data_IF_264282195941
#
_entry.id   IF_264282195941
#
_cell.length_a   1.000
_cell.length_b   1.000
_cell.length_c   1.000
_cell.angle_alpha   90.00
_cell.angle_beta   90.00
_cell.angle_gamma   90.00
#
_symmetry.space_group_name_H-M   'P 1'
#
loop_
_entity.id
_entity.type
_entity.pdbx_description
1 polymer ?
#
# COMPACT_ATOMS: atom_id res chain seq x y z
N UNK A 1 42.68 -11.05 -2.40
CA UNK A 1 41.18 -11.98 -1.84
C UNK A 1 40.41 -11.70 -2.47
N UNK A 2 39.75 -11.81 -3.93
CA UNK A 2 38.94 -12.12 -4.38
C UNK A 2 37.76 -12.91 -4.37
N UNK A 3 36.78 -12.82 -3.28
CA UNK A 3 35.29 -13.33 -3.22
C UNK A 3 34.84 -13.65 -4.39
N UNK A 4 34.63 -15.20 -4.70
CA UNK A 4 34.18 -15.60 -6.13
C UNK A 4 33.09 -15.30 -5.79
N UNK A 5 32.12 -14.82 -7.25
CA UNK A 5 30.53 -14.67 -7.50
C UNK A 5 29.90 -15.52 -6.89
N UNK A 6 29.07 -15.94 -5.85
CA UNK A 6 27.99 -16.74 -5.40
C UNK A 6 27.51 -17.28 -6.95
N UNK A 7 27.24 -18.71 -6.30
CA UNK A 7 26.58 -19.30 -7.66
C UNK A 7 25.05 -18.67 -8.38
N UNK A 8 25.52 -18.55 -9.63
CA UNK A 8 24.15 -17.57 -9.91
C UNK A 8 22.73 -18.08 -9.70
N UNK A 9 21.51 -16.97 -9.48
CA UNK A 9 20.83 -17.74 -8.93
C UNK A 9 19.60 -18.10 -9.83
N UNK A 10 19.55 -19.19 -10.13
CA UNK A 10 18.34 -20.20 -10.77
C UNK A 10 16.76 -19.78 -11.08
N UNK A 11 17.00 -18.64 -10.52
CA UNK A 11 15.24 -17.71 -10.50
C UNK A 11 15.40 -16.60 -10.51
N UNK A 12 14.42 -15.72 -10.98
CA UNK A 12 14.00 -14.18 -11.16
C UNK A 12 13.96 -13.83 -9.70
N UNK A 13 14.65 -12.77 -8.82
CA UNK A 13 14.46 -12.69 -7.56
C UNK A 13 13.44 -11.67 -7.57
N UNK A 14 12.85 -10.70 -8.72
CA UNK A 14 11.83 -9.74 -8.59
C UNK A 14 10.64 -10.67 -8.88
N UNK A 15 10.77 -11.61 -9.63
CA UNK A 15 9.18 -12.35 -9.73
C UNK A 15 9.19 -13.45 -8.53
N UNK A 16 10.00 -13.32 -7.67
CA UNK A 16 10.04 -14.62 -6.17
C UNK A 16 9.46 -13.65 -5.20
N UNK A 17 9.92 -11.82 -5.55
CA UNK A 17 9.43 -11.09 -4.48
C UNK A 17 8.27 -10.88 -4.99
N UNK A 18 7.35 -10.57 -6.16
CA UNK A 18 6.48 -10.70 -6.06
C UNK A 18 5.21 -11.50 -5.84
N UNK A 19 5.44 -12.65 -5.93
CA UNK A 19 5.21 -13.70 -5.74
C UNK A 19 4.65 -13.92 -3.63
N UNK A 20 5.89 -13.77 -3.69
CA UNK A 20 5.93 -14.20 -2.05
C UNK A 20 4.83 -12.52 -1.47
N UNK A 21 5.02 -11.14 -2.21
CA UNK A 21 4.59 -10.31 -1.49
C UNK A 21 2.44 -10.00 -1.91
N UNK A 22 2.25 -11.09 -2.94
CA UNK A 22 0.80 -11.14 -2.83
C UNK A 22 0.25 -12.91 -2.37
N UNK A 23 0.98 -13.77 -1.46
CA UNK A 23 0.91 -14.53 -0.49
C UNK A 23 0.44 -13.67 1.10
N UNK A 24 1.85 -12.66 1.41
CA UNK A 24 2.03 -11.89 2.49
C UNK A 24 0.52 -10.85 2.22
N UNK A 25 0.43 -10.17 1.16
CA UNK A 25 -0.99 -9.56 1.13
C UNK A 25 -2.51 -10.32 1.27
N UNK A 26 -2.60 -11.36 0.68
CA UNK A 26 -3.92 -12.34 1.11
C UNK A 26 -4.02 -12.80 2.41
N UNK A 27 -2.90 -13.65 3.16
CA UNK A 27 -2.88 -14.26 4.08
C UNK A 27 -2.60 -13.13 4.99
N UNK A 28 -1.60 -12.62 5.28
CA UNK A 28 -1.25 -11.71 6.40
C UNK A 28 0.23 -12.18 6.91
N UNK A 29 1.37 -11.52 7.16
CA UNK A 29 2.58 -12.16 7.92
C UNK A 29 2.60 -13.42 8.49
N UNK A 30 1.72 -13.62 9.80
CA UNK A 30 1.70 -15.04 10.65
C UNK A 30 0.66 -15.82 9.97
N UNK A 31 0.18 -15.87 9.39
CA UNK A 31 -0.58 -17.20 8.62
C UNK A 31 -0.12 -17.40 7.23
N UNK A 32 1.33 -17.05 6.94
CA UNK A 32 1.94 -17.33 5.97
C UNK A 32 3.24 -17.61 6.23
N UNK A 33 3.32 -19.88 5.90
CA UNK A 33 4.33 -20.34 5.97
C UNK A 33 5.28 -20.12 5.43
N UNK A 34 6.36 -20.43 5.81
CA UNK A 34 7.70 -20.61 4.93
C UNK A 34 7.36 -21.75 3.98
N UNK A 35 7.10 -22.39 4.32
CA UNK A 35 6.35 -23.72 2.61
C UNK A 35 5.22 -22.94 1.92
N UNK A 36 4.96 -22.25 1.96
CA UNK A 36 3.43 -21.42 1.39
C UNK A 36 4.20 -20.40 0.31
N UNK A 37 5.38 -19.97 1.15
CA UNK A 37 6.69 -19.01 0.64
C UNK A 37 7.57 -20.26 -0.47
N UNK A 38 8.40 -20.90 -0.29
CA UNK A 38 8.50 -21.82 -1.19
C UNK A 38 7.67 -21.98 -2.23
N UNK A 39 6.66 -22.78 -1.91
CA UNK A 39 5.91 -23.20 -2.97
C UNK A 39 5.48 -21.85 -4.13
N UNK A 40 4.73 -20.75 -3.28
CA UNK A 40 4.58 -19.53 -4.53
C UNK A 40 5.93 -19.10 -5.34
N UNK A 41 6.96 -19.04 -4.56
CA UNK A 41 7.75 -18.40 -5.20
C UNK A 41 8.86 -19.35 -6.40
N UNK A 42 8.54 -20.78 -6.28
CA UNK A 42 9.00 -21.90 -6.90
C UNK A 42 10.82 -21.79 -6.72
N UNK A 43 10.90 -21.71 -5.23
CA UNK A 43 12.28 -21.49 -5.04
C UNK A 43 12.81 -22.86 -3.79
N UNK A 44 14.09 -23.27 -3.49
CA UNK A 44 14.34 -24.05 -2.72
C UNK A 44 14.94 -23.25 -1.54
N UNK A 45 14.71 -24.00 -0.07
CA UNK A 45 14.19 -23.12 0.97
C UNK A 45 16.08 -22.41 1.18
N UNK A 46 17.10 -23.42 0.57
CA UNK A 46 18.48 -22.59 0.59
C UNK A 46 18.41 -21.05 0.06
N UNK A 47 17.68 -21.17 -1.28
CA UNK A 47 17.88 -20.39 -2.53
C UNK A 47 17.17 -18.99 -1.43
N UNK A 48 15.80 -19.33 -0.54
CA UNK A 48 15.00 -17.88 0.28
C UNK A 48 16.36 -17.37 1.17
N UNK A 49 16.20 -17.92 1.98
CA UNK A 49 17.71 -17.61 2.74
C UNK A 49 19.40 -17.15 1.86
N UNK A 50 19.55 -17.21 0.83
CA UNK A 50 20.48 -17.23 0.29
C UNK A 50 19.99 -15.21 -0.39
N UNK A 51 19.47 -15.34 -1.19
CA UNK A 51 18.59 -14.11 -1.64
C UNK A 51 17.98 -13.23 -0.88
N UNK A 52 17.24 -13.60 0.06
CA UNK A 52 16.48 -13.12 0.82
C UNK A 52 16.29 -13.09 2.46
N UNK A 53 17.56 -13.52 3.15
CA UNK A 53 17.81 -13.83 4.98
C UNK A 53 16.52 -14.13 5.43
N UNK A 54 15.27 -14.90 4.85
CA UNK A 54 14.21 -15.78 5.66
C UNK A 54 13.02 -14.60 5.48
N UNK A 55 12.09 -15.35 6.19
CA UNK A 55 10.59 -14.99 6.34
C UNK A 55 11.04 -13.45 6.36
N UNK A 56 11.52 -12.65 7.63
CA UNK A 56 11.04 -11.68 8.06
C UNK A 56 12.09 -10.61 6.99
N UNK A 57 12.99 -10.85 6.67
CA UNK A 57 13.58 -9.80 5.52
C UNK A 57 13.12 -10.11 4.07
N UNK A 58 12.33 -11.21 3.65
CA UNK A 58 11.69 -10.99 2.53
C UNK A 58 10.30 -10.31 2.84
N UNK A 59 9.54 -10.20 3.94
CA UNK A 59 8.25 -9.37 4.09
C UNK A 59 8.90 -8.28 4.06
N UNK A 60 9.85 -7.49 4.94
CA UNK A 60 10.36 -6.08 4.58
C UNK A 60 10.65 -5.76 3.71
N UNK A 61 11.12 -6.57 2.36
CA UNK A 61 11.54 -6.22 0.64
C UNK A 61 9.97 -6.35 0.16
N UNK A 62 9.06 -6.97 0.49
CA UNK A 62 7.58 -6.86 -0.20
C UNK A 62 7.10 -5.73 0.13
N UNK A 63 7.26 -5.34 1.45
CA UNK A 63 7.12 -3.95 1.88
C UNK A 63 7.45 -2.89 1.63
N UNK A 64 8.56 -2.93 1.62
CA UNK A 64 9.24 -1.99 0.61
C UNK A 64 8.86 -1.69 -0.88
N UNK A 65 9.08 -2.86 -1.58
CA UNK A 65 8.91 -2.96 -2.94
C UNK A 65 7.38 -2.49 -3.42
N UNK A 66 6.60 -3.12 -2.51
CA UNK A 66 4.69 -2.66 -2.68
C UNK A 66 4.86 -1.24 -2.61
N UNK A 67 5.69 -0.94 -1.30
CA UNK A 67 5.39 0.97 -1.30
C UNK A 67 6.18 1.56 -2.58
N UNK A 68 7.07 1.03 -3.02
CA UNK A 68 7.80 1.78 -4.18
C UNK A 68 6.62 1.77 -5.37
N UNK A 69 6.63 0.77 -5.49
CA UNK A 69 5.55 0.53 -6.80
C UNK A 69 4.36 1.58 -6.73
N UNK A 70 3.28 1.10 -5.78
CA UNK A 70 2.20 1.92 -5.17
C UNK A 70 2.67 2.99 -5.22
N UNK A 71 3.64 4.11 -4.69
CA UNK A 71 3.98 5.16 -4.66
C UNK A 71 3.77 6.13 -5.55
N UNK A 72 5.36 5.30 -6.89
CA UNK A 72 5.23 5.59 -8.33
C UNK A 72 3.90 5.69 -8.98
N UNK A 73 3.33 4.77 -9.14
CA UNK A 73 1.78 5.04 -9.64
C UNK A 73 0.76 6.20 -9.13
N UNK A 74 1.32 6.15 -7.97
CA UNK A 74 -0.01 7.30 -7.26
C UNK A 74 0.78 8.84 -7.98
N UNK A 75 2.31 8.79 -7.98
CA UNK A 75 3.04 9.80 -7.94
C UNK A 75 2.39 10.24 -9.64
N UNK A 76 2.74 9.34 -10.48
CA UNK A 76 2.11 9.53 -11.77
C UNK A 76 0.88 10.04 -11.89
N UNK A 77 -0.04 9.03 -11.22
CA UNK A 77 -1.54 9.34 -11.11
C UNK A 77 -1.68 10.98 -11.08
N UNK A 78 -1.10 11.53 -9.54
CA UNK A 78 -1.42 12.89 -9.30
C UNK A 78 -0.71 13.69 -10.14
N UNK A 79 0.11 13.38 -10.96
CA UNK A 79 0.88 14.42 -11.97
C UNK A 79 0.00 14.15 -13.23
N UNK A 80 -0.65 13.50 -13.53
CA UNK A 80 -1.48 13.07 -14.69
C UNK A 80 -2.79 13.70 -14.21
N UNK A 81 -3.05 14.17 -12.94
CA UNK A 81 -4.44 14.57 -12.72
C UNK A 81 -5.01 16.20 -13.16
N UNK A 82 -5.97 16.16 -13.75
CA UNK A 82 -6.24 17.91 -13.95
C UNK A 82 -6.41 18.91 -13.10
N UNK A 83 -6.08 18.37 -11.59
CA UNK A 83 -6.14 18.79 -10.54
C UNK A 83 -5.59 18.25 -9.36
N UNK A 84 -5.14 19.02 -8.19
CA UNK A 84 -5.35 18.16 -6.88
C UNK A 84 -6.29 17.70 -6.17
N UNK A 85 -7.42 18.23 -6.04
CA UNK A 85 -8.57 17.49 -5.70
C UNK A 85 -9.18 16.41 -6.45
N UNK A 86 -9.84 16.62 -7.84
CA UNK A 86 -9.58 15.43 -8.98
C UNK A 86 -8.91 14.35 -8.69
N UNK A 87 -7.35 14.64 -8.53
CA UNK A 87 -6.37 13.47 -7.98
C UNK A 87 -7.08 12.56 -6.63
N UNK A 88 -7.43 13.44 -5.42
CA UNK A 88 -8.00 12.53 -4.33
C UNK A 88 -9.29 12.09 -4.91
N UNK A 89 -10.46 12.73 -5.75
CA UNK A 89 -11.46 12.00 -5.46
C UNK A 89 -11.22 10.67 -6.57
N UNK A 90 -10.80 10.78 -7.66
CA UNK A 90 -10.15 9.48 -8.16
C UNK A 90 -9.98 8.29 -7.03
N UNK A 91 -8.62 8.61 -6.66
CA UNK A 91 -8.24 8.19 -5.84
C UNK A 91 -9.06 7.50 -4.41
N UNK A 92 -10.11 8.35 -4.26
CA UNK A 92 -11.07 7.40 -3.29
C UNK A 92 -11.62 6.93 -3.98
N UNK A 93 -12.43 7.26 -4.74
CA UNK A 93 -13.11 6.48 -6.22
C UNK A 93 -12.71 4.80 -6.64
N UNK A 94 -11.29 4.90 -6.62
CA UNK A 94 -10.84 3.56 -6.62
C UNK A 94 -11.07 2.39 -5.69
N UNK A 95 -11.54 2.17 -4.78
CA UNK A 95 -12.08 1.76 -3.79
C UNK A 95 -13.13 0.76 -4.52
N UNK A 96 -14.39 1.69 -5.38
CA UNK A 96 -15.18 1.39 -6.20
C UNK A 96 -15.24 -0.02 -6.98
N UNK A 97 -13.96 -0.49 -7.25
CA UNK A 97 -13.28 -1.41 -8.30
C UNK A 97 -13.55 -2.19 -7.81
N UNK A 98 -12.29 -2.67 -6.31
CA UNK A 98 -12.59 -2.98 -5.60
C UNK A 98 -14.12 -3.78 -5.08
N UNK A 99 -15.38 -3.13 -4.89
CA UNK A 99 -16.34 -2.97 -4.52
C UNK A 99 -17.64 -4.16 -5.76
N UNK A 100 -17.15 -3.18 -6.91
CA UNK A 100 -17.60 -4.03 -8.05
C UNK A 100 -17.15 -5.42 -8.24
N UNK A 101 -16.13 -5.76 -7.70
CA UNK A 101 -15.52 -7.42 -7.91
C UNK A 101 -14.08 -7.15 -8.96
N UNK A 102 -13.92 -5.51 -9.70
CA UNK A 102 -13.27 -5.77 -10.79
C UNK A 102 -11.56 -5.73 -10.38
N UNK A 103 -11.77 -5.84 -9.27
CA UNK A 103 -10.08 -6.44 -8.49
C UNK A 103 -10.38 -7.20 -7.09
N UNK A 104 -9.43 -7.80 -6.63
CA UNK A 104 -9.45 -8.55 -5.66
C UNK A 104 -9.62 -7.46 -4.42
N UNK A 105 -10.94 -7.20 -3.42
CA UNK A 105 -10.90 -6.38 -2.52
C UNK A 105 -9.97 -6.85 -1.10
N UNK A 106 -8.83 -6.75 -1.37
CA UNK A 106 -7.70 -7.22 -0.85
C UNK A 106 -7.32 -6.20 0.63
N UNK A 107 -8.09 -4.58 0.49
CA UNK A 107 -7.51 -3.52 1.31
C UNK A 107 -5.70 -3.21 0.99
N UNK A 108 -5.31 -2.27 2.10
CA UNK A 108 -4.16 -2.05 1.42
C UNK A 108 -3.07 -2.44 2.33
N UNK A 109 -2.17 -2.58 1.92
CA UNK A 109 -1.07 -4.07 2.42
C UNK A 109 -0.11 -3.60 3.71
N UNK A 110 -0.54 -2.05 3.73
CA UNK A 110 0.41 -1.48 4.83
C UNK A 110 -0.62 -1.23 5.83
N UNK A 111 -1.89 -0.90 5.72
CA UNK A 111 -2.33 -0.38 6.70
C UNK A 111 -3.20 -2.03 7.34
N UNK A 112 -3.51 -3.12 6.45
CA UNK A 112 -3.87 -5.03 7.44
C UNK A 112 -2.40 -5.03 7.81
N UNK A 113 -1.08 -4.85 7.90
CA UNK A 113 -0.08 -5.08 8.05
C UNK A 113 0.08 -4.13 9.79
N UNK A 114 -0.17 -2.99 9.52
CA UNK A 114 -0.45 -2.02 10.80
C UNK A 114 -1.53 -2.52 11.86
N UNK A 115 -2.22 -3.09 11.28
CA UNK A 115 -3.31 -3.79 12.22
C UNK A 115 -2.97 -5.05 12.75
N UNK A 116 -1.76 -5.97 11.97
CA UNK A 116 -1.25 -7.61 12.87
C UNK A 116 -0.12 -6.99 13.86
N UNK A 117 0.57 -5.41 13.49
CA UNK A 117 1.97 -5.79 13.74
C UNK A 117 2.23 -4.70 15.08
N UNK A 118 1.30 -3.51 14.90
CA UNK A 118 1.45 -2.54 15.63
C UNK A 118 2.28 -1.99 16.93
N UNK A 119 2.19 -3.45 17.89
CA UNK A 119 3.21 -3.66 18.95
C UNK A 119 3.74 -4.69 19.54
N UNK A 120 3.73 -5.49 18.55
CA UNK A 120 4.51 -6.94 18.14
C UNK A 120 5.93 -6.90 17.83
N UNK A 121 6.16 -6.31 16.89
CA UNK A 121 7.77 -6.18 16.01
C UNK A 121 7.98 -5.07 15.71
N UNK A 122 8.96 -4.94 16.05
CA UNK A 122 9.42 -3.07 15.85
C UNK A 122 9.92 -3.01 14.61
N UNK A 123 10.51 -3.88 13.94
CA UNK A 123 11.13 -3.74 12.83
C UNK A 123 9.93 -3.46 11.82
N UNK A 124 8.91 -4.06 11.99
CA UNK A 124 7.69 -4.39 10.72
C UNK A 124 6.66 -2.85 11.20
N UNK A 125 6.84 -2.78 12.33
CA UNK A 125 6.36 -1.28 12.68
C UNK A 125 7.14 -0.16 11.55
N UNK A 126 8.16 -0.04 11.90
CA UNK A 126 9.31 1.09 11.04
C UNK A 126 8.80 0.12 9.56
N UNK A 127 8.79 -0.42 9.20
CA UNK A 127 8.56 -0.92 7.76
C UNK A 127 7.17 0.08 7.18
N UNK A 128 6.09 -0.51 8.32
CA UNK A 128 4.64 0.06 7.97
C UNK A 128 4.44 1.71 7.98
N UNK A 129 5.39 2.06 9.37
CA UNK A 129 5.64 3.43 9.37
C UNK A 129 5.96 4.17 8.03
N UNK A 130 6.89 3.89 7.53
CA UNK A 130 7.97 4.20 6.38
C UNK A 130 6.56 4.44 5.32
N UNK A 131 6.19 2.93 5.19
CA UNK A 131 5.06 3.24 3.66
C UNK A 131 4.14 4.16 4.42
N UNK A 132 3.22 3.96 5.43
CA UNK A 132 2.14 5.05 5.35
C UNK A 132 2.86 6.62 5.44
N UNK A 133 4.17 7.04 5.78
CA UNK A 133 4.76 8.50 5.69
C UNK A 133 4.58 9.03 4.26
N UNK A 134 4.80 7.85 3.44
CA UNK A 134 5.21 8.12 2.05
C UNK A 134 3.92 8.41 1.20
N UNK A 135 2.98 6.97 1.65
CA UNK A 135 1.68 7.70 1.68
C UNK A 135 0.75 8.92 1.37
N UNK A 136 1.36 9.51 2.88
CA UNK A 136 0.46 10.65 3.08
C UNK A 136 1.66 11.80 2.17
N UNK A 137 2.76 11.74 2.11
CA UNK A 137 3.91 12.35 1.41
C UNK A 137 2.72 12.79 -0.25
N UNK A 138 2.43 11.81 -0.67
CA UNK A 138 1.81 12.00 -1.47
C UNK A 138 0.50 12.60 -1.50
N UNK A 139 -0.69 12.38 -0.87
CA UNK A 139 -1.94 13.38 -0.23
C UNK A 139 -1.80 14.26 0.13
N UNK A 140 -0.68 14.77 1.15
CA UNK A 140 -0.23 15.88 1.39
C UNK A 140 -0.02 16.99 0.30
N UNK A 141 0.98 16.47 -1.12
CA UNK A 141 1.13 16.99 -2.20
C UNK A 141 -0.03 17.59 -3.26
N UNK A 142 -0.90 16.67 -2.86
CA UNK A 142 -2.68 16.68 -3.81
C UNK A 142 -3.49 17.63 -3.13
N UNK A 143 -3.20 17.60 -1.65
CA UNK A 143 -4.18 18.78 -0.86
C UNK A 143 -3.40 19.81 -1.20
N UNK A 144 -1.74 20.44 -1.38
CA UNK A 144 -1.15 21.56 -1.10
C UNK A 144 -1.49 21.85 -2.61
N UNK A 145 -1.90 21.03 -4.07
CA UNK A 145 -1.75 21.39 -5.02
C UNK A 145 -3.07 21.67 -5.22
N UNK A 146 -4.46 21.26 -4.40
CA UNK A 146 -5.70 21.60 -4.44
C UNK A 146 -5.65 23.46 -3.84
N UNK A 147 -5.59 23.36 -2.70
CA UNK A 147 -5.01 24.58 -2.28
C UNK A 147 -4.58 25.85 -3.39
N UNK A 148 -3.45 25.63 -3.91
CA UNK A 148 -3.00 26.27 -4.80
C UNK A 148 -3.93 26.86 -5.90
N UNK A 149 -4.86 25.55 -6.05
CA UNK A 149 -5.56 25.85 -7.15
C UNK A 149 -6.87 26.54 -6.68
N UNK A 150 -6.92 26.54 -5.65
CA UNK A 150 -8.55 27.12 -4.83
C UNK A 150 -9.42 26.17 -5.20
N UNK A 151 -9.23 25.63 -4.77
CA UNK A 151 -10.43 24.25 -4.71
C UNK A 151 -10.21 23.99 -3.39
N UNK A 152 -8.98 23.97 -2.86
CA UNK A 152 -9.42 23.47 -1.31
C UNK A 152 -9.11 24.92 -0.26
N UNK A 153 -9.56 25.19 1.09
CA UNK A 153 -9.32 26.71 1.68
C UNK A 153 -7.91 26.87 2.28
N UNK A 154 -7.09 27.99 2.12
CA UNK A 154 -5.42 27.68 2.28
C UNK A 154 -5.37 27.28 3.48
N UNK A 155 -6.51 28.26 4.69
CA UNK A 155 -6.27 27.90 6.04
C UNK A 155 -6.91 26.53 6.61
N UNK A 156 -6.87 25.37 5.99
CA UNK A 156 -6.68 24.27 6.51
C UNK A 156 -5.59 23.73 6.44
N UNK A 157 -5.55 22.88 7.52
CA UNK A 157 -3.83 21.64 7.82
C UNK A 157 -3.93 21.05 6.79
N UNK A 158 -3.26 21.42 5.73
CA UNK A 158 -2.89 20.17 5.00
C UNK A 158 -1.97 19.10 5.04
N UNK A 159 -1.44 18.77 6.26
CA UNK A 159 -0.93 17.47 6.81
C UNK A 159 -2.02 16.97 7.60
N UNK A 160 -2.94 17.27 8.24
CA UNK A 160 -4.09 17.24 8.56
C UNK A 160 -5.14 16.45 7.76
N UNK A 161 -5.52 17.59 6.53
CA UNK A 161 -6.42 17.18 6.11
C UNK A 161 -5.25 15.72 4.86
N UNK A 162 -4.05 15.63 4.78
CA UNK A 162 -3.67 14.14 4.24
C UNK A 162 -4.07 12.95 5.22
N UNK A 163 -3.63 13.23 6.63
CA UNK A 163 -3.90 12.10 7.40
C UNK A 163 -5.04 11.85 7.38
N UNK A 164 -6.57 12.75 7.46
CA UNK A 164 -7.51 12.38 7.29
C UNK A 164 -7.77 11.65 5.83
N UNK A 165 -7.26 12.00 4.54
CA UNK A 165 -7.52 11.57 3.80
C UNK A 165 -6.95 9.40 3.61
N UNK A 166 -5.82 9.21 4.59
CA UNK A 166 -5.24 8.40 4.65
C UNK A 166 -6.24 7.30 5.74
N UNK A 167 -6.96 8.03 6.57
CA UNK A 167 -7.49 7.33 7.71
C UNK A 167 -9.05 6.71 6.66
N UNK A 168 -9.67 7.80 6.20
CA UNK A 168 -10.97 7.74 5.08
C UNK A 168 -10.85 6.71 3.84
N UNK A 169 -9.55 6.65 3.28
CA UNK A 169 -9.79 4.97 2.68
C UNK A 169 -9.30 4.31 2.99
N UNK A 170 -8.48 4.23 4.34
CA UNK A 170 -8.43 3.16 4.91
C UNK A 170 -9.47 2.60 5.51
N UNK A 171 -10.67 3.17 6.16
CA UNK A 171 -12.18 3.23 6.28
C UNK A 171 -13.17 2.44 5.22
N UNK A 172 -13.08 3.53 4.16
CA UNK A 172 -13.59 2.70 2.90
C UNK A 172 -12.93 1.34 2.04
N UNK A 173 -11.66 0.88 2.77
CA UNK A 173 -11.24 -0.41 1.63
C UNK A 173 -11.85 -1.37 2.83
N UNK A 174 -11.95 -0.66 3.92
CA UNK A 174 -12.59 -1.75 5.08
C UNK A 174 -13.74 -2.05 5.04
N UNK A 175 -14.72 -1.15 4.35
CA UNK A 175 -16.06 -1.65 4.48
C UNK A 175 -16.68 -1.83 3.34
N UNK A 176 -15.86 -1.58 2.13
CA UNK A 176 -15.81 -2.39 0.53
C UNK A 176 -15.62 -4.23 1.08
N UNK A 177 -14.44 -4.52 1.69
CA UNK A 177 -13.78 -5.80 2.33
C UNK A 177 -14.94 -6.07 2.50
N UNK A 178 -15.82 -5.49 3.80
CA UNK A 178 -17.21 -6.11 4.53
C UNK A 178 -18.68 -6.22 3.89
N UNK A 179 -17.80 -5.93 2.68
CA UNK A 179 -19.29 -6.17 1.38
C UNK A 179 -20.46 -5.30 1.14
N UNK A 180 -19.91 -3.97 2.12
CA UNK A 180 -20.86 -2.61 2.02
C UNK A 180 -21.18 -2.21 0.84
N UNK A 181 -22.27 -1.97 0.08
CA UNK A 181 -22.96 -1.57 -1.14
C UNK A 181 -22.32 -0.52 -1.72
N UNK A 182 -22.30 -0.34 -3.21
CA UNK A 182 -21.36 0.83 -3.96
C UNK A 182 -21.86 1.90 -3.40
N UNK A 183 -23.90 2.32 -3.32
CA UNK A 183 -24.07 3.44 -2.95
C UNK A 183 -23.64 4.31 -1.62
N UNK A 184 -23.50 3.21 -0.69
CA UNK A 184 -23.20 4.12 0.54
C UNK A 184 -21.60 4.02 0.37
N UNK A 185 -20.61 3.49 -0.34
CA UNK A 185 -19.13 3.94 -0.24
C UNK A 185 -19.02 5.25 -0.93
N UNK A 186 -19.94 5.81 -2.24
CA UNK A 186 -20.35 6.66 -2.83
C UNK A 186 -20.28 8.27 -2.06
N UNK A 187 -21.46 7.61 -1.35
CA UNK A 187 -22.10 8.38 -0.16
C UNK A 187 -20.89 9.04 0.73
N UNK A 188 -19.65 8.19 1.31
CA UNK A 188 -18.88 7.96 2.21
C UNK A 188 -17.96 9.74 1.43
N UNK A 189 -17.55 8.94 -0.08
CA UNK A 189 -16.68 9.99 -0.65
C UNK A 189 -17.17 11.32 -0.87
N UNK A 190 -18.53 11.10 -1.27
CA UNK A 190 -18.59 12.31 -1.28
C UNK A 190 -18.72 13.47 0.08
N UNK A 191 -19.08 12.94 1.33
CA UNK A 191 -18.75 13.37 2.50
C UNK A 191 -17.46 13.78 2.61
N UNK A 192 -16.71 12.80 2.59
CA UNK A 192 -15.28 13.12 2.54
C UNK A 192 -14.88 14.29 1.94
N UNK A 193 -14.89 14.66 0.50
CA UNK A 193 -14.71 15.61 -0.55
C UNK A 193 -15.03 16.98 -0.07
N UNK A 194 -16.77 16.49 0.82
CA UNK A 194 -17.03 17.82 0.93
C UNK A 194 -16.41 18.38 2.80
N UNK A 195 -15.86 17.48 3.41
CA UNK A 195 -14.99 17.44 4.55
C UNK A 195 -13.39 18.60 3.88
N UNK A 196 -12.81 18.44 2.88
CA UNK A 196 -11.53 18.84 2.37
C UNK A 196 -12.17 20.15 2.05
N UNK A 197 -13.36 20.64 1.74
CA UNK A 197 -13.61 22.21 1.48
C UNK A 197 -13.84 23.17 2.98
#
# INVERSE_FOLDING_TARGET
MNASPGRPLEFDPDAALDAAMQVFWRNGYENTSMQDLLEVMQISKSSLYQAFGGKQALFERCMTHYGDEMIGSLREALQASPSGLGFIRQFLESVLDEARGVCEARGCLVLNTANEFARRNPQIAKAVSQGLNRFHEVLLAAVERAQQEGEIPPERNASMLATYLVSSMSGLKTLSKAGVGEDTLRGIIGLTLKALQ
#
